data_IF_339766881506
#
_entry.id   IF_339766881506
#
_cell.length_a   1.000
_cell.length_b   1.000
_cell.length_c   1.000
_cell.angle_alpha   90.00
_cell.angle_beta   90.00
_cell.angle_gamma   90.00
#
_symmetry.space_group_name_H-M   'P 1'
#
loop_
_entity.id
_entity.type
_entity.pdbx_description
1 polymer ?
#
# COMPACT_ATOMS: atom_id res chain seq x y z
N UNK A 1 19.55 -21.27 -6.97
CA UNK A 1 20.54 -20.37 -7.52
C UNK A 1 20.81 -19.41 -6.15
N UNK A 2 22.18 -18.83 -6.23
CA UNK A 2 22.52 -18.10 -4.24
C UNK A 2 21.54 -17.02 -4.43
N UNK A 3 20.98 -17.20 -3.11
CA UNK A 3 20.07 -15.89 -2.40
C UNK A 3 21.35 -14.81 -1.96
N UNK A 4 20.65 -13.34 -1.94
CA UNK A 4 21.17 -12.33 -1.87
C UNK A 4 22.28 -12.51 -0.91
N UNK A 5 23.62 -11.98 -1.46
CA UNK A 5 24.91 -12.18 -0.35
C UNK A 5 24.72 -11.40 0.31
N UNK A 6 24.31 -10.41 0.61
CA UNK A 6 24.31 -8.94 1.97
C UNK A 6 22.57 -8.54 1.44
N UNK A 7 22.53 -7.70 2.58
CA UNK A 7 21.23 -6.20 2.41
C UNK A 7 21.53 -5.03 2.04
N UNK A 8 23.35 -5.07 1.61
CA UNK A 8 23.85 -3.47 1.79
C UNK A 8 23.24 -2.34 0.16
N UNK A 9 23.29 -1.17 0.45
CA UNK A 9 22.50 -0.30 -0.44
C UNK A 9 23.60 -0.14 -1.86
N UNK A 10 24.67 -1.09 -1.72
CA UNK A 10 25.98 -0.47 -2.86
C UNK A 10 26.87 -2.90 -2.56
N UNK A 11 27.13 -3.19 -3.69
CA UNK A 11 28.14 -3.96 -3.88
C UNK A 11 28.95 -3.65 -2.81
N UNK A 12 29.49 -4.97 -2.08
CA UNK A 12 30.35 -4.48 -1.10
C UNK A 12 30.25 -3.17 -0.05
N UNK A 13 28.58 -3.06 -0.02
CA UNK A 13 29.28 -1.95 0.99
C UNK A 13 27.54 -1.58 1.57
N UNK A 14 27.76 -2.16 3.19
CA UNK A 14 26.12 -2.19 3.62
C UNK A 14 25.18 -0.61 3.80
N UNK A 15 26.30 0.49 3.75
CA UNK A 15 25.88 1.67 4.01
C UNK A 15 26.73 2.16 2.70
N UNK A 16 26.02 3.23 2.07
CA UNK A 16 26.57 4.18 0.72
C UNK A 16 27.24 5.10 1.60
N UNK A 17 28.18 5.99 1.28
CA UNK A 17 28.94 6.64 1.87
C UNK A 17 27.89 8.37 1.40
N UNK A 18 27.61 9.24 2.12
CA UNK A 18 26.67 10.73 2.53
C UNK A 18 26.95 11.08 0.85
N UNK A 19 28.15 11.00 0.43
CA UNK A 19 27.97 11.75 -1.11
C UNK A 19 28.96 10.95 -1.98
N UNK A 20 28.30 10.42 -3.25
CA UNK A 20 28.92 9.71 -3.73
C UNK A 20 29.41 10.01 -5.43
N UNK A 21 29.90 9.48 -6.22
CA UNK A 21 30.14 9.66 -7.64
C UNK A 21 29.33 8.97 -8.24
N UNK A 22 28.63 9.32 -8.83
CA UNK A 22 27.48 8.39 -9.90
C UNK A 22 28.20 8.43 -11.35
N UNK A 23 28.43 7.73 -12.37
CA UNK A 23 28.33 7.85 -13.69
C UNK A 23 27.08 7.69 -13.97
N UNK A 24 27.19 8.46 -15.13
CA UNK A 24 25.97 8.35 -16.05
C UNK A 24 25.93 8.42 -17.53
N UNK A 25 25.55 7.42 -17.81
CA UNK A 25 25.82 6.80 -19.36
C UNK A 25 24.92 7.71 -19.70
N UNK A 26 24.50 8.54 -20.93
CA UNK A 26 24.22 9.16 -21.88
C UNK A 26 23.43 8.53 -22.86
N UNK A 27 22.25 8.89 -23.47
CA UNK A 27 22.33 7.93 -25.01
C UNK A 27 22.80 8.41 -26.09
N UNK A 28 23.43 10.33 -25.64
CA UNK A 28 24.47 10.10 -27.08
C UNK A 28 25.98 9.57 -26.98
N UNK A 29 26.01 8.87 -25.87
CA UNK A 29 27.50 8.18 -26.04
C UNK A 29 28.10 8.79 -24.64
N UNK A 30 28.14 9.57 -24.35
CA UNK A 30 28.34 10.29 -23.51
C UNK A 30 28.74 9.73 -22.16
N UNK A 31 29.58 9.96 -21.16
CA UNK A 31 29.89 9.39 -19.48
C UNK A 31 30.03 10.86 -18.85
N UNK A 32 28.90 11.06 -18.07
CA UNK A 32 29.15 12.01 -17.28
C UNK A 32 29.06 11.61 -15.55
N UNK A 33 30.33 11.89 -14.75
CA UNK A 33 30.44 11.37 -13.29
C UNK A 33 29.22 12.75 -12.58
N UNK A 34 28.61 12.64 -11.52
CA UNK A 34 28.42 13.27 -10.92
C UNK A 34 28.04 13.10 -9.44
N UNK A 35 28.22 13.81 -8.69
CA UNK A 35 28.02 13.41 -7.06
C UNK A 35 27.04 13.97 -6.67
N UNK A 36 26.24 12.83 -5.63
CA UNK A 36 24.85 12.71 -5.83
C UNK A 36 24.95 12.22 -4.12
N UNK A 37 24.26 12.82 -3.45
CA UNK A 37 23.93 12.73 -1.86
C UNK A 37 23.07 11.37 -2.48
N UNK A 38 23.37 10.34 -1.35
CA UNK A 38 23.03 8.89 -1.24
C UNK A 38 21.14 9.14 -1.00
N UNK A 39 20.98 9.85 -0.47
CA UNK A 39 19.39 9.90 -0.03
C UNK A 39 18.62 10.89 -1.62
N UNK A 40 19.80 11.28 -2.27
CA UNK A 40 18.65 12.21 -3.17
C UNK A 40 18.12 11.31 -4.23
N UNK A 41 16.70 11.78 -4.32
CA UNK A 41 15.97 10.86 -5.66
C UNK A 41 16.32 11.19 -6.48
N UNK A 42 15.79 9.69 -7.60
CA UNK A 42 16.01 9.41 -8.96
C UNK A 42 16.16 11.04 -9.98
N UNK A 43 14.44 11.72 -9.88
CA UNK A 43 14.61 13.05 -10.18
C UNK A 43 15.15 14.12 -10.62
N UNK A 44 15.64 14.41 -8.89
CA UNK A 44 16.88 15.14 -8.80
C UNK A 44 18.03 15.13 -9.09
N UNK A 45 18.23 13.55 -9.46
CA UNK A 45 19.71 13.06 -10.04
C UNK A 45 19.76 13.64 -11.31
N UNK A 46 18.18 13.12 -11.92
CA UNK A 46 17.99 13.15 -13.74
C UNK A 46 18.02 15.11 -13.90
N UNK A 47 17.30 15.55 -13.32
CA UNK A 47 17.73 17.02 -13.60
C UNK A 47 19.05 17.89 -12.66
N UNK A 48 19.73 17.33 -12.34
CA UNK A 48 21.19 17.75 -12.33
C UNK A 48 21.91 17.18 -13.01
N UNK A 49 21.44 15.76 -13.95
CA UNK A 49 22.58 15.36 -14.70
C UNK A 49 22.42 15.67 -16.26
N UNK A 50 20.97 16.35 -16.77
CA UNK A 50 20.48 17.46 -17.76
C UNK A 50 21.10 18.42 -18.00
N UNK A 51 20.77 19.08 -16.83
CA UNK A 51 21.78 20.50 -16.28
C UNK A 51 23.20 20.08 -16.53
N UNK A 52 24.48 19.20 -16.15
CA UNK A 52 25.54 19.35 -16.28
C UNK A 52 25.84 18.79 -17.38
N UNK A 53 25.04 17.85 -18.26
CA UNK A 53 25.16 17.65 -19.67
C UNK A 53 25.85 18.99 -20.68
N UNK A 54 24.31 20.04 -20.65
CA UNK A 54 25.47 21.12 -21.37
C UNK A 54 26.34 21.08 -21.45
N UNK A 55 27.43 21.18 -20.45
CA UNK A 55 28.58 21.35 -20.28
C UNK A 55 29.79 20.31 -21.31
N UNK A 56 28.79 19.18 -21.93
CA UNK A 56 29.41 18.30 -22.77
C UNK A 56 29.33 18.58 -23.96
N UNK A 57 29.81 17.84 -25.42
CA UNK A 57 29.71 17.08 -26.35
C UNK A 57 28.45 16.46 -26.74
N UNK A 58 28.21 16.89 -28.14
CA UNK A 58 26.52 16.24 -28.34
C UNK A 58 25.61 16.61 -27.62
N UNK A 59 25.35 17.34 -26.56
CA UNK A 59 24.11 17.85 -25.77
C UNK A 59 22.78 18.28 -26.81
N UNK A 60 22.80 18.61 -27.96
CA UNK A 60 21.67 18.79 -28.65
C UNK A 60 21.30 17.38 -29.48
N UNK A 61 22.18 16.83 -29.22
CA UNK A 61 20.95 14.82 -29.65
C UNK A 61 20.68 14.67 -28.73
N UNK A 62 20.10 15.17 -27.60
CA UNK A 62 19.58 14.85 -26.03
C UNK A 62 17.68 15.35 -26.32
N UNK A 63 16.79 14.52 -26.01
CA UNK A 63 15.89 14.89 -25.94
C UNK A 63 15.58 15.39 -24.52
N UNK A 64 14.42 16.12 -23.96
CA UNK A 64 14.08 16.28 -22.95
C UNK A 64 13.87 15.26 -22.00
N UNK A 65 14.43 16.14 -20.37
CA UNK A 65 15.06 15.10 -19.27
C UNK A 65 13.29 13.98 -19.25
N UNK A 66 12.02 14.32 -19.42
CA UNK A 66 10.85 13.90 -19.57
C UNK A 66 11.36 12.84 -20.38
N UNK A 67 11.63 12.48 -21.13
CA UNK A 67 11.45 11.71 -22.14
C UNK A 67 12.38 10.13 -22.01
N UNK A 68 12.74 10.34 -21.00
CA UNK A 68 14.24 9.15 -20.36
C UNK A 68 13.67 8.68 -19.07
N UNK A 69 14.29 7.81 -18.82
CA UNK A 69 14.24 7.06 -17.58
C UNK A 69 15.54 6.29 -17.50
N UNK A 70 15.97 6.49 -15.94
CA UNK A 70 16.92 5.54 -16.08
C UNK A 70 17.16 3.58 -15.46
N UNK A 71 18.41 3.54 -15.91
CA UNK A 71 18.70 2.00 -16.00
C UNK A 71 20.03 1.70 -15.29
N UNK A 72 20.11 0.75 -14.47
CA UNK A 72 21.14 0.15 -13.78
C UNK A 72 21.17 -1.12 -13.70
N UNK A 73 22.48 -1.58 -13.31
CA UNK A 73 22.70 -3.27 -12.77
C UNK A 73 22.53 -3.52 -11.41
N UNK A 74 21.63 -4.22 -10.18
CA UNK A 74 21.58 -4.36 -9.16
C UNK A 74 22.30 -5.10 -8.90
N UNK A 75 22.55 -5.81 -7.55
CA UNK A 75 23.25 -6.76 -6.73
C UNK A 75 22.44 -8.01 -7.19
N UNK A 76 21.26 -7.96 -7.93
CA UNK A 76 20.89 -9.25 -8.34
C UNK A 76 21.20 -9.39 -9.53
N UNK A 77 22.07 -9.34 -10.17
CA UNK A 77 22.73 -9.02 -11.50
C UNK A 77 22.00 -9.17 -12.48
N UNK A 78 21.14 -8.19 -12.27
CA UNK A 78 19.85 -8.16 -13.15
C UNK A 78 19.64 -6.33 -13.89
N UNK A 79 19.58 -6.32 -15.13
CA UNK A 79 18.81 -4.93 -15.59
C UNK A 79 17.93 -4.54 -15.05
N UNK A 80 17.78 -3.23 -13.81
CA UNK A 80 16.34 -2.63 -13.75
C UNK A 80 16.24 -1.15 -14.44
N UNK A 81 15.30 -1.00 -14.35
CA UNK A 81 14.55 -0.20 -15.18
C UNK A 81 13.89 0.86 -14.47
N UNK A 82 14.52 2.15 -13.48
CA UNK A 82 13.38 2.89 -12.93
C UNK A 82 12.51 3.97 -12.96
N UNK A 83 11.48 3.18 -13.06
CA UNK A 83 9.96 3.85 -13.39
C UNK A 83 9.97 5.20 -12.48
N UNK A 84 10.17 4.48 -11.47
CA UNK A 84 9.56 5.12 -9.87
C UNK A 84 10.70 6.26 -9.50
N UNK A 85 10.70 7.78 -10.17
CA UNK A 85 11.56 8.49 -9.98
C UNK A 85 11.92 8.95 -8.84
N UNK A 86 10.39 8.83 -7.83
CA UNK A 86 10.85 9.21 -6.31
C UNK A 86 11.81 8.29 -5.30
N UNK A 87 12.41 7.23 -5.89
CA UNK A 87 13.24 6.50 -5.32
C UNK A 87 14.65 7.35 -5.02
N UNK A 88 14.62 7.02 -3.61
CA UNK A 88 16.66 7.48 -3.10
C UNK A 88 17.76 6.56 -4.48
N UNK A 89 18.76 7.40 -4.50
CA UNK A 89 19.69 6.39 -4.74
C UNK A 89 20.44 5.40 -3.78
N UNK A 90 20.17 5.78 -2.74
CA UNK A 90 20.52 4.12 -1.97
C UNK A 90 19.26 3.23 -1.76
N UNK A 91 18.38 3.33 -2.25
CA UNK A 91 17.20 2.19 -2.27
C UNK A 91 17.10 1.22 -3.55
N UNK A 92 18.34 1.76 -4.64
CA UNK A 92 18.03 1.13 -6.00
C UNK A 92 19.16 -0.21 -5.63
N UNK A 93 19.66 -0.60 -4.76
CA UNK A 93 20.61 -1.65 -4.55
C UNK A 93 21.41 -1.70 -6.07
N UNK A 94 22.33 -0.59 -6.28
CA UNK A 94 23.09 -1.07 -7.51
C UNK A 94 23.87 -1.78 -7.22
N UNK A 95 24.44 -2.67 -7.98
CA UNK A 95 25.78 -3.37 -7.90
C UNK A 95 27.01 -2.50 -8.41
N UNK A 96 27.19 -1.31 -9.03
CA UNK A 96 27.75 -0.24 -9.33
C UNK A 96 27.29 1.03 -9.66
N UNK A 97 27.64 2.09 -8.85
CA UNK A 97 27.32 3.82 -8.86
C UNK A 97 27.00 3.82 -10.13
N UNK A 98 26.66 3.35 -11.14
CA UNK A 98 26.23 3.64 -12.39
C UNK A 98 25.23 3.34 -13.51
N UNK A 99 24.20 5.02 -14.11
CA UNK A 99 23.41 4.85 -14.36
C UNK A 99 22.96 5.21 -15.42
N UNK A 100 22.15 4.25 -16.61
CA UNK A 100 22.27 4.48 -17.87
C UNK A 100 21.06 5.21 -18.35
N UNK A 101 21.16 6.58 -19.22
CA UNK A 101 19.75 6.94 -19.53
C UNK A 101 19.54 6.47 -20.96
N UNK A 102 18.16 6.44 -20.52
CA UNK A 102 17.43 5.38 -21.88
C UNK A 102 16.17 5.82 -22.05
N UNK A 103 15.40 5.93 -23.25
CA UNK A 103 13.71 6.27 -23.31
C UNK A 103 13.07 4.89 -22.67
N UNK A 104 12.09 5.12 -22.24
CA UNK A 104 11.16 3.94 -21.51
C UNK A 104 10.44 3.18 -23.19
N UNK A 105 10.90 1.75 -22.86
CA UNK A 105 10.58 0.98 -23.82
C UNK A 105 9.31 0.56 -23.18
N UNK A 106 8.13 -0.08 -23.82
CA UNK A 106 6.71 -0.94 -23.50
C UNK A 106 6.08 0.05 -22.41
N UNK A 107 4.88 -0.60 -21.34
CA UNK A 107 4.13 -0.37 -20.32
C UNK A 107 4.50 0.51 -19.38
N UNK A 108 4.74 1.79 -19.21
CA UNK A 108 5.18 2.08 -17.66
C UNK A 108 4.71 1.56 -16.62
N UNK A 109 3.43 1.65 -16.85
CA UNK A 109 2.22 1.20 -15.50
C UNK A 109 2.36 -0.79 -15.27
N UNK A 110 2.54 -1.62 -15.93
CA UNK A 110 2.95 -2.96 -16.29
C UNK A 110 4.18 -3.01 -15.41
N UNK A 111 4.83 -2.38 -15.94
CA UNK A 111 6.47 -2.35 -15.62
C UNK A 111 6.70 -1.70 -13.73
N UNK A 112 6.32 -1.12 -13.54
CA UNK A 112 5.64 -0.61 -12.33
C UNK A 112 5.28 -1.51 -11.25
N UNK A 113 4.13 -2.62 -11.77
CA UNK A 113 3.87 -3.04 -11.04
C UNK A 113 4.43 -4.43 -10.97
N UNK A 114 5.18 -5.29 -12.32
CA UNK A 114 5.85 -6.16 -12.40
C UNK A 114 6.99 -6.14 -10.88
N UNK A 115 7.11 -4.77 -10.83
CA UNK A 115 8.70 -4.34 -10.08
C UNK A 115 8.29 -4.71 -8.45
N UNK A 116 6.85 -4.15 -8.40
CA UNK A 116 6.39 -4.13 -7.02
C UNK A 116 5.85 -5.72 -6.32
N UNK A 117 5.52 -6.63 -7.44
CA UNK A 117 5.45 -7.83 -7.52
C UNK A 117 6.13 -8.66 -6.96
N UNK A 118 7.43 -8.22 -7.86
CA UNK A 118 8.87 -8.74 -7.76
C UNK A 118 9.93 -8.37 -6.35
N UNK A 119 9.29 -7.62 -5.95
CA UNK A 119 10.23 -7.40 -4.66
C UNK A 119 9.43 -7.67 -3.92
N UNK A 120 7.75 -7.88 -3.24
CA UNK A 120 7.14 -8.35 -2.83
C UNK A 120 7.35 -10.33 -2.61
N UNK A 121 7.76 -11.00 -3.76
CA UNK A 121 8.06 -12.30 -3.94
C UNK A 121 9.73 -12.05 -3.48
N UNK A 122 10.71 -11.03 -3.61
CA UNK A 122 11.97 -11.08 -3.56
C UNK A 122 12.64 -11.66 -4.84
N UNK A 123 12.00 -12.07 -6.05
CA UNK A 123 12.55 -12.86 -7.50
C UNK A 123 11.52 -11.81 -8.35
N UNK A 124 12.37 -11.14 -9.60
CA UNK A 124 11.90 -10.75 -11.01
C UNK A 124 10.42 -11.51 -11.12
N UNK A 125 10.11 -10.64 -11.97
CA UNK A 125 9.20 -11.18 -12.51
C UNK A 125 9.47 -11.77 -14.30
N UNK A 126 10.64 -11.48 -14.69
CA UNK A 126 11.23 -12.10 -15.59
C UNK A 126 11.75 -13.18 -15.65
N UNK A 127 12.11 -13.68 -14.70
CA UNK A 127 12.58 -15.15 -14.44
C UNK A 127 11.69 -15.57 -14.92
N UNK A 128 10.44 -15.86 -14.38
CA UNK A 128 8.88 -16.80 -14.67
C UNK A 128 8.93 -16.40 -16.33
N UNK A 129 9.48 -15.66 -16.83
CA UNK A 129 8.88 -15.52 -18.83
C UNK A 129 10.29 -15.95 -19.29
N UNK A 130 11.33 -16.32 -18.65
CA UNK A 130 12.36 -16.62 -18.98
C UNK A 130 12.02 -18.78 -18.99
N UNK A 131 11.26 -19.00 -18.50
CA UNK A 131 11.04 -20.03 -17.78
C UNK A 131 10.37 -21.07 -19.28
N UNK A 132 11.21 -22.11 -19.10
CA UNK A 132 10.76 -22.74 -21.00
C UNK A 132 9.29 -24.12 -20.12
N UNK A 133 9.12 -23.81 -19.03
CA UNK A 133 8.88 -25.07 -18.57
C UNK A 133 7.11 -25.06 -19.46
N UNK A 134 6.57 -25.80 -19.70
CA UNK A 134 4.83 -25.51 -20.20
C UNK A 134 3.69 -25.35 -19.05
N UNK A 135 4.42 -26.43 -18.09
CA UNK A 135 3.31 -26.70 -16.65
C UNK A 135 3.13 -24.88 -16.29
N UNK A 136 4.60 -24.43 -15.95
CA UNK A 136 4.84 -23.25 -15.36
C UNK A 136 3.96 -22.42 -16.01
N UNK A 137 4.32 -21.81 -17.73
CA UNK A 137 3.21 -20.78 -18.36
C UNK A 137 1.68 -21.22 -18.27
N UNK A 138 1.35 -22.46 -18.51
CA UNK A 138 0.00 -23.07 -18.53
C UNK A 138 -0.61 -22.25 -16.78
N UNK A 139 0.23 -22.60 -15.70
CA UNK A 139 -0.44 -22.24 -14.55
C UNK A 139 -0.49 -20.65 -14.27
N UNK A 140 0.24 -19.79 -15.25
CA UNK A 140 0.86 -18.02 -14.70
C UNK A 140 -0.75 -17.72 -15.65
N UNK A 141 -1.21 -18.51 -16.53
CA UNK A 141 -2.72 -18.21 -17.25
C UNK A 141 -2.98 -18.55 -16.56
N UNK A 142 -3.87 -19.68 -16.40
CA UNK A 142 -4.77 -20.32 -15.63
C UNK A 142 -5.64 -20.12 -14.26
N UNK A 143 -4.01 -19.56 -13.59
CA UNK A 143 -4.53 -19.35 -11.66
C UNK A 143 -5.27 -17.70 -12.55
N UNK A 144 -5.23 -16.82 -13.07
CA UNK A 144 -5.41 -15.62 -13.76
C UNK A 144 -6.91 -15.25 -13.36
N UNK A 145 -7.67 -16.68 -13.66
CA UNK A 145 -9.68 -16.91 -13.40
C UNK A 145 -9.59 -17.11 -12.02
N UNK A 146 -9.02 -17.32 -11.46
CA UNK A 146 -9.33 -17.24 -9.75
C UNK A 146 -9.21 -16.20 -9.51
N UNK A 147 -8.02 -15.25 -9.55
CA UNK A 147 -7.93 -13.45 -9.42
C UNK A 147 -8.86 -12.69 -10.12
N UNK A 148 -9.59 -13.37 -11.34
CA UNK A 148 -11.00 -12.63 -11.89
C UNK A 148 -11.77 -12.59 -10.49
N UNK A 149 -12.12 -13.94 -10.45
CA UNK A 149 -13.43 -14.27 -9.65
C UNK A 149 -13.51 -13.83 -8.46
N UNK A 150 -12.06 -13.57 -7.57
CA UNK A 150 -12.18 -13.26 -6.58
C UNK A 150 -12.31 -11.57 -6.54
N UNK A 151 -11.85 -10.70 -7.55
CA UNK A 151 -11.81 -9.31 -7.62
C UNK A 151 -13.29 -8.93 -7.90
N UNK A 152 -14.08 -9.71 -8.94
CA UNK A 152 -15.89 -9.70 -9.11
C UNK A 152 -16.73 -9.55 -8.11
N UNK A 153 -16.14 -10.86 -6.79
CA UNK A 153 -16.76 -10.91 -5.44
C UNK A 153 -16.22 -9.89 -4.61
N UNK A 154 -15.18 -9.39 -4.72
CA UNK A 154 -14.56 -7.84 -4.01
C UNK A 154 -15.81 -6.67 -4.35
N UNK A 155 -15.76 -6.27 -5.75
CA UNK A 155 -16.78 -5.69 -6.31
C UNK A 155 -18.45 -5.27 -6.33
N UNK A 156 -18.72 -6.86 -6.56
CA UNK A 156 -20.20 -6.84 -6.60
C UNK A 156 -20.74 -6.58 -5.14
N UNK A 157 -20.58 -6.22 -4.03
CA UNK A 157 -21.13 -5.50 -3.23
C UNK A 157 -21.16 -3.94 -3.13
N UNK A 158 -20.22 -3.59 -4.01
CA UNK A 158 -19.78 -2.07 -3.79
C UNK A 158 -18.61 -2.07 -2.49
N UNK A 159 -18.98 -0.49 -2.10
CA UNK A 159 -18.26 -0.28 -0.82
C UNK A 159 -18.28 -1.09 0.07
N UNK A 160 -19.08 -1.52 0.68
CA UNK A 160 -19.14 -2.61 1.67
C UNK A 160 -18.88 -3.79 1.35
N UNK A 161 -18.86 -4.74 0.03
CA UNK A 161 -17.99 -5.90 0.20
C UNK A 161 -16.52 -5.40 0.13
N UNK A 162 -16.06 -4.12 -0.32
CA UNK A 162 -14.89 -3.72 -0.67
C UNK A 162 -14.15 -3.67 1.10
N UNK A 163 -14.80 -2.99 1.93
CA UNK A 163 -14.74 -2.92 3.32
C UNK A 163 -14.67 -3.68 4.01
N UNK A 164 -15.54 -4.97 3.78
CA UNK A 164 -15.20 -6.41 3.89
C UNK A 164 -13.81 -7.14 3.74
N UNK A 165 -13.34 -6.69 2.73
CA UNK A 165 -12.19 -7.24 2.06
C UNK A 165 -10.87 -7.03 2.80
N UNK A 166 -11.30 -5.52 3.27
CA UNK A 166 -9.98 -4.76 3.82
C UNK A 166 -10.32 -5.39 5.46
N UNK A 167 -11.26 -5.03 6.00
CA UNK A 167 -11.72 -4.96 7.41
C UNK A 167 -12.37 -6.17 7.77
N UNK A 168 -12.10 -7.75 7.32
CA UNK A 168 -13.25 -8.56 7.65
C UNK A 168 -13.27 -9.03 9.35
N UNK A 169 -14.89 -9.23 9.39
CA UNK A 169 -15.21 -9.41 11.30
C UNK A 169 -14.02 -10.31 11.86
N UNK A 170 -13.55 -9.84 12.31
CA UNK A 170 -12.78 -10.92 13.44
C UNK A 170 -13.97 -11.79 14.71
N UNK A 171 -14.34 -12.61 14.19
CA UNK A 171 -15.42 -13.12 14.87
C UNK A 171 -14.83 -14.31 15.58
N UNK A 172 -15.80 -15.59 16.66
CA UNK A 172 -15.47 -16.69 16.96
C UNK A 172 -15.80 -17.34 16.05
N UNK A 173 -15.76 -18.61 16.23
CA UNK A 173 -16.47 -19.59 15.07
C UNK A 173 -17.67 -20.28 15.70
N UNK A 174 -18.31 -19.97 16.58
CA UNK A 174 -19.41 -20.44 17.36
C UNK A 174 -20.16 -18.85 18.18
N UNK A 175 -21.43 -18.31 17.91
CA UNK A 175 -22.12 -17.41 18.75
C UNK A 175 -22.90 -18.12 20.08
N UNK A 176 -22.75 -19.82 20.83
CA UNK A 176 -22.78 -19.67 21.35
C UNK A 176 -21.27 -19.43 22.72
N UNK A 177 -21.84 -19.03 23.91
CA UNK A 177 -21.28 -18.71 25.03
C UNK A 177 -20.81 -19.92 25.86
N UNK A 178 -19.52 -20.23 26.58
CA UNK A 178 -19.32 -21.18 27.10
C UNK A 178 -19.75 -20.58 28.51
N UNK A 179 -20.54 -21.62 28.89
CA UNK A 179 -21.67 -21.35 30.46
C UNK A 179 -20.41 -20.57 31.45
N UNK A 180 -19.35 -20.92 31.39
CA UNK A 180 -18.08 -20.49 32.57
C UNK A 180 -17.81 -18.78 32.06
N UNK A 181 -18.22 -18.60 31.02
CA UNK A 181 -17.91 -16.86 30.32
C UNK A 181 -19.58 -16.00 30.31
N UNK A 182 -20.57 -17.23 30.36
CA UNK A 182 -22.10 -16.51 30.66
C UNK A 182 -21.97 -16.23 31.80
N UNK A 183 -21.30 -17.16 32.60
CA UNK A 183 -21.90 -17.01 34.15
C UNK A 183 -21.33 -15.91 34.83
N UNK A 184 -20.10 -15.07 34.52
CA UNK A 184 -19.78 -13.61 34.34
C UNK A 184 -20.58 -12.99 33.99
N UNK A 185 -21.15 -12.98 32.93
CA UNK A 185 -22.38 -11.49 32.97
C UNK A 185 -23.61 -11.45 33.64
N UNK A 186 -23.78 -10.46 33.96
CA UNK A 186 -24.92 -9.85 34.96
C UNK A 186 -26.14 -9.97 33.96
N UNK A 187 -26.43 -11.30 34.30
CA UNK A 187 -28.68 -11.67 33.37
C UNK A 187 -27.72 -11.41 31.78
N UNK A 188 -26.86 -12.16 30.94
CA UNK A 188 -26.69 -12.26 29.78
C UNK A 188 -26.39 -10.65 29.13
N UNK A 189 -25.79 -9.82 30.47
CA UNK A 189 -26.02 -8.37 29.51
C UNK A 189 -24.33 -7.83 29.80
N UNK A 190 -24.32 -7.02 28.82
CA UNK A 190 -23.16 -6.58 28.89
C UNK A 190 -22.95 -4.68 29.04
N UNK A 191 -22.19 -4.18 29.90
CA UNK A 191 -21.54 -3.18 29.34
C UNK A 191 -20.62 -1.91 28.80
N UNK A 192 -20.90 -1.80 27.79
CA UNK A 192 -20.31 -1.06 26.59
C UNK A 192 -19.89 -0.06 26.83
N UNK A 193 -19.05 1.01 26.04
CA UNK A 193 -19.01 2.32 26.05
C UNK A 193 -18.61 3.00 24.62
N UNK A 194 -19.59 3.38 24.08
CA UNK A 194 -19.63 3.72 22.76
C UNK A 194 -18.97 5.44 22.70
N UNK A 195 -17.92 5.41 21.82
CA UNK A 195 -17.35 6.94 21.88
C UNK A 195 -17.73 7.71 20.31
N UNK A 196 -18.01 9.00 20.54
CA UNK A 196 -18.31 9.89 19.65
C UNK A 196 -17.56 10.79 19.31
N UNK A 197 -16.67 11.17 18.24
CA UNK A 197 -15.71 12.46 17.90
C UNK A 197 -16.80 13.18 17.33
N UNK A 198 -17.12 14.24 17.88
CA UNK A 198 -17.95 15.85 17.19
C UNK A 198 -17.06 16.48 16.51
N UNK A 199 -17.21 16.89 15.16
CA UNK A 199 -16.12 17.64 14.35
C UNK A 199 -17.02 18.90 14.72
N UNK A 200 -16.49 19.98 14.38
CA UNK A 200 -15.12 20.27 13.89
C UNK A 200 -14.45 20.16 15.27
N UNK A 201 -14.80 20.37 16.52
CA UNK A 201 -14.29 20.40 17.59
C UNK A 201 -13.12 19.56 17.87
N UNK A 202 -13.49 18.00 17.06
CA UNK A 202 -12.67 16.60 17.65
C UNK A 202 -12.50 16.54 19.25
N UNK A 203 -13.90 16.97 19.70
CA UNK A 203 -14.43 16.70 20.85
C UNK A 203 -14.96 15.18 21.12
N UNK A 204 -14.31 14.37 22.13
CA UNK A 204 -14.92 12.54 22.35
C UNK A 204 -16.21 12.83 23.17
N UNK A 205 -17.09 12.38 22.71
CA UNK A 205 -18.12 11.91 23.83
C UNK A 205 -18.11 10.65 23.66
N UNK A 206 -18.92 10.22 25.14
CA UNK A 206 -19.23 8.82 25.45
C UNK A 206 -20.50 8.84 26.09
N UNK A 207 -20.66 7.60 25.21
CA UNK A 207 -22.15 6.57 25.76
C UNK A 207 -21.87 5.16 26.43
N UNK A 208 -21.96 5.25 27.43
CA UNK A 208 -21.85 3.92 28.58
C UNK A 208 -23.31 2.93 28.42
N UNK A 209 -23.86 2.02 27.50
CA UNK A 209 -24.94 1.17 27.27
C UNK A 209 -24.92 0.16 28.24
N UNK A 210 -25.95 -0.53 28.30
CA UNK A 210 -25.73 -2.42 28.95
C UNK A 210 -26.61 -2.60 28.15
N UNK A 211 -25.96 -3.45 27.13
CA UNK A 211 -26.66 -3.82 26.35
C UNK A 211 -27.12 -5.67 26.03
N UNK A 212 -27.59 -6.69 25.44
CA UNK A 212 -27.34 -7.90 25.80
C UNK A 212 -26.40 -8.27 24.92
N UNK A 213 -25.52 -9.55 25.39
CA UNK A 213 -24.59 -9.87 25.03
C UNK A 213 -24.77 -10.48 23.21
N UNK A 214 -25.75 -10.87 22.78
CA UNK A 214 -25.92 -11.40 21.67
C UNK A 214 -27.03 -10.15 20.92
N UNK A 215 -26.44 -8.75 21.05
CA UNK A 215 -26.95 -7.84 20.24
C UNK A 215 -25.97 -7.48 19.23
N UNK A 216 -26.79 -7.25 18.06
CA UNK A 216 -26.01 -6.98 16.67
C UNK A 216 -25.52 -5.80 16.52
N UNK A 217 -24.35 -5.34 15.84
CA UNK A 217 -23.88 -4.29 16.00
C UNK A 217 -24.69 -3.00 15.73
N UNK A 218 -25.52 -2.99 14.80
CA UNK A 218 -26.62 -2.05 14.30
C UNK A 218 -27.87 -1.58 15.83
N UNK A 219 -27.65 -2.95 16.12
CA UNK A 219 -28.64 -2.70 17.44
C UNK A 219 -27.81 -2.06 18.62
N UNK A 220 -26.62 -1.82 18.84
CA UNK A 220 -25.75 -1.13 19.42
C UNK A 220 -25.74 0.24 18.72
N UNK A 221 -25.60 0.91 17.94
CA UNK A 221 -25.68 1.82 17.17
C UNK A 221 -26.79 2.46 17.11
N UNK A 222 -28.33 1.81 17.19
CA UNK A 222 -29.63 2.36 17.54
C UNK A 222 -29.84 2.69 18.92
N UNK A 223 -29.09 1.87 19.77
CA UNK A 223 -29.47 2.39 21.55
C UNK A 223 -28.26 3.59 21.82
N UNK A 224 -27.42 3.51 20.69
CA UNK A 224 -26.22 4.82 21.20
C UNK A 224 -26.95 6.38 20.39
N UNK A 225 -27.63 6.05 19.39
CA UNK A 225 -28.58 7.19 19.13
C UNK A 225 -29.66 7.43 19.79
N UNK A 226 -30.24 6.18 20.28
CA UNK A 226 -31.46 6.62 21.42
C UNK A 226 -30.95 7.38 22.42
N UNK A 227 -30.04 7.08 23.30
CA UNK A 227 -29.14 7.73 24.23
C UNK A 227 -28.48 9.40 24.17
N UNK A 228 -28.13 9.07 23.02
CA UNK A 228 -27.49 10.83 22.30
C UNK A 228 -28.91 11.70 22.27
N UNK A 229 -30.15 11.40 21.75
CA UNK A 229 -31.32 12.15 21.13
C UNK A 229 -31.80 12.18 22.81
N UNK A 230 -31.82 11.78 24.04
CA UNK A 230 -32.50 12.01 25.06
C UNK A 230 -32.49 13.50 25.34
N UNK A 231 -31.50 14.30 24.89
CA UNK A 231 -31.54 15.64 25.46
C UNK A 231 -31.45 16.04 24.40
N UNK A 232 -32.26 15.99 23.16
CA UNK A 232 -32.96 16.80 22.53
C UNK A 232 -35.01 16.55 22.06
N UNK A 233 -35.43 15.90 23.62
CA UNK A 233 -36.71 16.37 23.72
C UNK A 233 -37.60 16.13 22.42
N UNK A 234 -37.02 14.93 21.54
CA UNK A 234 -38.21 14.85 20.49
C UNK A 234 -38.98 13.28 20.65
N UNK A 235 -40.07 13.72 20.14
CA UNK A 235 -41.70 12.79 20.54
C UNK A 235 -40.92 11.65 19.98
N UNK A 236 -41.56 10.63 20.50
CA UNK A 236 -41.46 8.96 20.56
C UNK A 236 -41.45 8.73 18.98
N UNK A 237 -41.99 9.36 18.00
CA UNK A 237 -42.14 9.37 16.58
C UNK A 237 -40.76 9.40 16.08
N UNK A 238 -40.63 10.86 16.17
CA UNK A 238 -39.58 11.46 15.70
C UNK A 238 -38.24 10.85 16.04
N UNK A 239 -38.00 10.42 17.37
CA UNK A 239 -37.02 9.09 17.74
C UNK A 239 -36.65 8.19 17.22
N UNK A 240 -37.81 7.32 16.72
CA UNK A 240 -38.01 6.57 15.78
C UNK A 240 -37.64 6.50 14.60
N UNK A 241 -37.49 7.93 13.72
CA UNK A 241 -37.48 8.33 12.54
C UNK A 241 -36.19 8.57 12.52
N UNK A 242 -35.42 9.19 13.49
CA UNK A 242 -33.85 9.39 13.87
C UNK A 242 -33.20 8.33 13.80
N UNK A 243 -33.54 7.21 14.43
CA UNK A 243 -32.75 6.49 14.58
C UNK A 243 -33.11 5.40 13.54
N UNK A 244 -34.04 5.11 12.53
CA UNK A 244 -34.36 4.65 11.28
C UNK A 244 -33.18 5.67 10.20
N UNK A 245 -33.02 6.70 10.32
CA UNK A 245 -32.71 7.73 8.98
C UNK A 245 -31.11 7.24 9.46
N UNK A 246 -30.54 7.59 10.87
CA UNK A 246 -29.11 7.38 10.92
C UNK A 246 -28.58 5.96 11.22
N UNK A 247 -29.27 5.03 11.60
CA UNK A 247 -28.88 3.26 12.10
C UNK A 247 -27.43 2.76 11.05
N UNK A 248 -27.77 3.43 9.66
CA UNK A 248 -27.30 2.61 8.76
C UNK A 248 -25.70 3.80 8.31
N UNK A 249 -25.88 4.78 8.83
CA UNK A 249 -24.80 6.05 8.52
C UNK A 249 -23.53 5.98 9.51
N UNK A 250 -23.36 4.54 10.26
CA UNK A 250 -22.76 4.54 10.78
C UNK A 250 -21.89 3.25 11.24
N UNK A 251 -20.68 2.90 11.63
CA UNK A 251 -20.25 1.37 11.88
C UNK A 251 -19.79 2.05 13.25
N UNK A 252 -19.36 0.24 13.79
CA UNK A 252 -18.57 0.52 14.80
C UNK A 252 -16.80 0.08 14.50
N UNK A 253 -16.49 1.14 15.76
CA UNK A 253 -15.08 -0.12 15.11
C UNK A 253 -14.49 0.35 16.82
N UNK A 254 -13.32 -0.81 16.71
CA UNK A 254 -13.10 -1.13 18.30
C UNK A 254 -11.56 -0.02 18.59
N UNK A 255 -11.93 0.74 19.78
CA UNK A 255 -10.81 1.97 20.18
C UNK A 255 -9.30 1.29 20.06
N UNK A 256 -8.59 2.63 19.30
CA UNK A 256 -6.95 1.83 19.08
C UNK A 256 -6.59 1.03 18.35
N UNK A 257 -7.76 0.35 17.09
CA UNK A 257 -7.07 -0.98 16.93
C UNK A 257 -7.47 -0.82 15.42
N UNK A 258 -7.14 -1.06 14.24
CA UNK A 258 -7.41 -1.04 12.58
C UNK A 258 -8.07 -1.88 12.27
#
# INVERSE_FOLDING_TARGET
MAPRPSSGELWGLHLMPPRILVDCCLPNGMMVSLECLRETPLLSIKQQLFTEARKYPLYHLLQEESCYIFVGVTQEAEREEFYDETRRLCDLRLFHPILKVIEPLGNREEKILNREIGFAIGMPICEFEMMKDPEVQDFRRSILSVCREAMEEREGGGAHSQALYVYPPNVESSPQLPQHIYSKLDKGRLIVTIWVIVSPSNSKQKYTLKVSHDSLPEQLIAESIRKKSRSMHLSPQQLRLCVQEYQGQYILKVHLCT
#
